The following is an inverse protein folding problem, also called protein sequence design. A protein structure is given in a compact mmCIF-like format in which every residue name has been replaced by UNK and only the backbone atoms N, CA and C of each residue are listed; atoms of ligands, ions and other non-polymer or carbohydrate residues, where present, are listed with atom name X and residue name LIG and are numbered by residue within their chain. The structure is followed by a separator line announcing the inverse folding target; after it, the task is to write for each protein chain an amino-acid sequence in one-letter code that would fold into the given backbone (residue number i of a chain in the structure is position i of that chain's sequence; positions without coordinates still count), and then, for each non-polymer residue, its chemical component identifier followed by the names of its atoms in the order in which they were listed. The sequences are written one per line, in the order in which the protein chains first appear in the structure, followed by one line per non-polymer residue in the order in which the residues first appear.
data_IF_219209489264
#
_entry.id   IF_219209489264
#
_cell.length_a   1.000
_cell.length_b   1.000
_cell.length_c   1.000
_cell.angle_alpha   90.00
_cell.angle_beta   90.00
_cell.angle_gamma   90.00
#
_symmetry.space_group_name_H-M   'P 1'
#
loop_
_entity.id
_entity.type
_entity.pdbx_description
1 polymer ?
#
# COMPACT_ATOMS: atom_id res chain seq x y z
N UNK A 1 27.92 -42.85 71.53
CA UNK A 1 28.79 -43.03 70.54
C UNK A 1 27.73 -42.52 69.20
N UNK A 2 27.97 -41.72 69.46
CA UNK A 2 27.13 -41.33 68.25
C UNK A 2 27.92 -40.33 66.84
N UNK A 3 27.63 -40.34 66.12
CA UNK A 3 28.38 -40.10 64.33
C UNK A 3 27.29 -39.52 64.02
N UNK A 4 27.54 -38.23 64.18
CA UNK A 4 26.94 -37.47 63.22
C UNK A 4 27.35 -36.96 61.73
N UNK A 5 26.58 -37.17 60.42
CA UNK A 5 26.89 -36.80 59.11
C UNK A 5 26.30 -35.99 58.78
N UNK A 6 26.98 -34.58 58.47
CA UNK A 6 26.63 -33.73 58.17
C UNK A 6 26.84 -33.65 56.49
N UNK A 7 25.77 -33.60 55.61
CA UNK A 7 26.02 -33.47 53.96
C UNK A 7 25.80 -32.05 53.81
N UNK A 8 26.84 -31.57 53.27
CA UNK A 8 27.14 -30.47 52.75
C UNK A 8 26.63 -30.58 51.44
N UNK A 9 25.17 -29.92 51.23
CA UNK A 9 24.42 -29.78 49.94
C UNK A 9 25.04 -28.64 49.30
N UNK A 10 26.32 -29.01 48.37
CA UNK A 10 26.70 -27.53 47.47
C UNK A 10 25.76 -27.11 46.13
N UNK A 11 24.79 -26.12 46.61
CA UNK A 11 24.12 -25.87 45.54
C UNK A 11 24.77 -25.35 44.26
N UNK A 12 24.95 -25.92 43.48
CA UNK A 12 25.42 -25.21 42.13
C UNK A 12 24.30 -24.58 41.37
N UNK A 13 24.72 -22.85 41.71
CA UNK A 13 23.88 -21.46 41.11
C UNK A 13 24.49 -21.32 39.53
N UNK A 14 23.74 -22.35 38.66
CA UNK A 14 23.97 -22.22 36.89
C UNK A 14 23.56 -20.49 36.99
N UNK A 15 24.51 -19.72 37.12
CA UNK A 15 23.82 -18.19 36.37
C UNK A 15 23.93 -18.26 34.77
N UNK A 16 22.80 -18.52 34.86
CA UNK A 16 22.13 -18.47 32.52
C UNK A 16 22.71 -16.99 32.94
N UNK A 17 22.78 -16.18 32.48
CA UNK A 17 23.42 -15.58 32.03
C UNK A 17 23.08 -14.79 30.90
N UNK A 18 21.53 -14.67 30.18
CA UNK A 18 20.44 -14.46 29.13
C UNK A 18 21.49 -13.30 28.77
N UNK A 19 22.61 -13.22 28.20
CA UNK A 19 22.88 -12.00 27.53
C UNK A 19 21.65 -11.77 26.28
N UNK A 20 20.95 -10.83 26.75
CA UNK A 20 19.52 -9.77 25.94
C UNK A 20 20.50 -9.07 25.18
N UNK A 21 21.45 -9.54 24.00
CA UNK A 21 22.17 -8.73 22.77
C UNK A 21 21.05 -7.73 22.84
N UNK A 22 20.87 -6.44 23.06
CA UNK A 22 20.56 -5.43 22.26
C UNK A 22 20.90 -5.36 20.94
N UNK A 23 19.86 -5.15 20.24
CA UNK A 23 20.17 -4.86 18.74
C UNK A 23 21.25 -3.90 18.81
N UNK A 24 22.26 -3.63 18.18
CA UNK A 24 23.06 -2.39 18.14
C UNK A 24 22.12 -1.61 17.40
N UNK A 25 22.08 0.09 18.04
CA UNK A 25 21.01 0.89 17.03
C UNK A 25 21.91 0.88 15.85
N UNK A 26 21.09 1.07 15.01
CA UNK A 26 21.19 0.51 13.23
C UNK A 26 21.65 1.63 13.55
N UNK A 27 23.31 2.25 12.56
CA UNK A 27 23.36 3.54 12.14
C UNK A 27 22.94 4.04 11.72
N UNK A 28 22.76 5.81 11.42
CA UNK A 28 21.33 6.33 11.01
C UNK A 28 21.30 5.97 8.90
N UNK A 29 20.75 4.99 9.29
CA UNK A 29 20.19 4.54 7.83
C UNK A 29 19.81 5.76 7.25
N UNK A 30 19.93 6.48 6.69
CA UNK A 30 18.90 7.33 5.92
C UNK A 30 17.51 6.58 4.83
N UNK A 31 16.69 7.12 4.44
CA UNK A 31 15.71 6.54 3.67
C UNK A 31 15.91 7.13 2.76
N UNK A 32 16.02 6.69 1.01
CA UNK A 32 16.57 7.34 0.05
C UNK A 32 15.06 7.49 -0.60
N UNK A 33 15.09 8.68 -1.03
CA UNK A 33 13.85 8.85 -2.44
C UNK A 33 14.59 9.23 -3.65
N UNK A 34 13.97 8.26 -4.46
CA UNK A 34 13.84 8.21 -6.03
C UNK A 34 12.85 8.64 -6.62
N UNK A 35 12.64 9.33 -7.58
CA UNK A 35 11.86 9.52 -8.69
C UNK A 35 11.71 8.84 -10.00
N UNK A 36 10.53 8.14 -10.13
CA UNK A 36 10.72 7.34 -11.67
C UNK A 36 9.16 7.97 -12.61
N UNK A 37 9.16 8.05 -13.43
CA UNK A 37 8.11 8.44 -14.83
C UNK A 37 7.77 7.04 -15.06
N UNK A 38 6.55 6.93 -15.09
CA UNK A 38 5.94 5.54 -15.11
C UNK A 38 5.33 5.12 -16.21
N UNK A 39 4.33 6.50 -16.84
CA UNK A 39 3.71 6.70 -17.78
C UNK A 39 3.65 8.87 -18.53
N UNK A 40 3.27 8.41 -19.26
CA UNK A 40 3.03 9.66 -20.02
C UNK A 40 1.50 9.44 -21.15
N UNK A 41 0.68 10.46 -20.31
CA UNK A 41 -1.06 10.56 -20.93
C UNK A 41 -1.18 11.79 -21.66
N UNK A 42 -0.57 12.43 -22.66
CA UNK A 42 -1.28 13.12 -23.60
C UNK A 42 -0.44 13.98 -22.85
N UNK A 43 -0.36 15.35 -22.28
CA UNK A 43 -0.10 16.16 -21.33
C UNK A 43 -0.19 15.92 -19.99
N UNK A 44 -0.21 14.95 -19.57
CA UNK A 44 0.12 14.06 -18.04
C UNK A 44 1.45 12.99 -17.95
N UNK A 45 2.17 13.84 -17.26
CA UNK A 45 3.11 12.78 -16.87
C UNK A 45 3.11 12.44 -15.54
N UNK A 46 2.81 11.22 -15.59
CA UNK A 46 2.79 10.13 -14.52
C UNK A 46 4.24 9.72 -13.56
N UNK A 47 4.13 9.72 -12.47
CA UNK A 47 5.73 9.30 -11.68
C UNK A 47 4.96 8.66 -10.19
N UNK A 48 6.55 7.95 -10.02
CA UNK A 48 6.47 8.04 -8.67
C UNK A 48 7.61 8.09 -7.47
N UNK A 49 7.25 8.27 -6.42
CA UNK A 49 8.27 7.97 -5.53
C UNK A 49 8.78 6.77 -4.59
N UNK A 50 9.65 6.19 -4.72
CA UNK A 50 10.29 5.12 -4.32
C UNK A 50 10.96 5.68 -2.91
N UNK A 51 10.43 5.00 -1.96
CA UNK A 51 11.15 5.23 -0.52
C UNK A 51 11.85 3.52 -0.18
N UNK A 52 13.47 3.94 0.06
CA UNK A 52 14.11 2.43 0.88
C UNK A 52 15.40 3.02 1.65
N UNK A 53 16.14 1.70 2.56
CA UNK A 53 16.92 2.07 3.22
C UNK A 53 18.03 2.45 2.08
N UNK A 54 18.93 3.40 2.51
CA UNK A 54 20.32 3.46 1.81
C UNK A 54 21.24 2.59 1.80
N UNK A 55 21.18 1.40 2.56
CA UNK A 55 22.12 0.64 3.08
C UNK A 55 21.85 -0.90 3.21
N UNK A 56 22.64 -2.19 2.28
CA UNK A 56 22.58 -3.42 2.57
C UNK A 56 21.68 -4.04 1.36
N UNK A 57 22.36 -4.58 0.94
CA UNK A 57 21.83 -5.31 -0.24
C UNK A 57 21.27 -6.43 0.92
N UNK A 58 20.05 -6.86 1.11
CA UNK A 58 19.55 -7.74 1.61
C UNK A 58 19.77 -9.01 1.13
N UNK A 59 20.13 -10.47 1.67
CA UNK A 59 20.34 -11.27 0.91
C UNK A 59 19.07 -11.99 0.44
N UNK A 60 17.26 -11.67 0.98
CA UNK A 60 16.16 -11.43 0.38
C UNK A 60 15.49 -10.63 0.11
N UNK A 61 14.69 -10.50 -0.83
CA UNK A 61 13.52 -9.89 -1.81
C UNK A 61 13.23 -9.07 -0.54
N UNK A 62 12.89 -7.92 -0.77
CA UNK A 62 12.09 -7.07 -0.44
C UNK A 62 10.62 -7.14 -0.27
N UNK A 63 9.74 -7.17 0.13
CA UNK A 63 7.98 -6.49 0.22
C UNK A 63 7.57 -5.21 -0.21
N UNK A 64 6.92 -5.07 -1.29
CA UNK A 64 6.23 -3.52 -1.65
C UNK A 64 5.39 -3.07 -0.92
N UNK A 65 5.40 -2.09 -0.51
CA UNK A 65 3.94 -1.15 -0.43
C UNK A 65 3.64 -0.29 -1.52
N UNK A 66 2.60 -0.13 -2.09
CA UNK A 66 2.38 0.86 -3.69
C UNK A 66 1.22 1.26 -2.68
N UNK A 67 1.17 3.01 -2.89
CA UNK A 67 0.06 4.20 -2.18
C UNK A 67 -0.19 4.90 -3.09
N UNK A 68 -1.36 4.84 -3.07
CA UNK A 68 -2.29 5.98 -3.53
C UNK A 68 -3.04 7.08 -2.72
N UNK A 69 -2.60 8.02 -2.97
CA UNK A 69 -3.11 9.25 -2.31
C UNK A 69 -4.47 9.72 -1.90
N UNK A 70 -4.78 10.31 -1.38
CA UNK A 70 -6.28 10.80 -1.00
C UNK A 70 -6.32 12.61 -1.80
N UNK A 71 -7.93 12.78 -2.01
CA UNK A 71 -8.01 14.36 -2.54
C UNK A 71 -8.83 14.19 -3.46
N UNK A 72 -10.09 13.38 -3.59
CA UNK A 72 -11.61 13.31 -4.18
C UNK A 72 -11.30 13.13 -5.43
N UNK A 73 -10.55 12.52 -6.10
CA UNK A 73 -10.24 12.56 -7.64
C UNK A 73 -9.85 13.88 -8.17
N UNK A 74 -9.86 14.89 -7.26
CA UNK A 74 -9.71 16.60 -7.62
C UNK A 74 -8.21 17.06 -7.62
N UNK A 75 -7.64 16.59 -6.86
CA UNK A 75 -5.98 16.97 -6.63
C UNK A 75 -5.39 15.82 -5.70
N UNK A 76 -4.26 16.54 -4.70
CA UNK A 76 -3.54 15.38 -3.96
C UNK A 76 -1.55 15.12 -4.70
N UNK A 77 -1.11 15.00 -3.76
CA UNK A 77 0.54 14.81 -3.87
C UNK A 77 0.81 13.09 -3.40
N UNK A 78 1.38 12.50 -4.16
CA UNK A 78 2.09 11.64 -3.93
C UNK A 78 3.31 11.71 -2.73
N UNK A 79 3.49 12.65 -3.07
CA UNK A 79 4.88 13.48 -1.83
C UNK A 79 3.99 14.38 -0.81
N UNK A 80 3.12 14.36 -0.33
CA UNK A 80 2.23 15.10 0.80
C UNK A 80 3.10 14.89 2.11
N UNK A 81 3.29 15.87 2.66
CA UNK A 81 4.21 15.90 3.67
C UNK A 81 3.56 15.03 5.07
N UNK A 82 2.01 14.87 5.43
CA UNK A 82 1.57 13.84 5.78
C UNK A 82 1.86 12.41 5.55
N UNK A 83 2.05 11.78 4.85
CA UNK A 83 2.24 10.61 4.11
C UNK A 83 3.64 9.75 4.35
N UNK A 84 4.81 11.21 4.27
CA UNK A 84 6.11 10.79 4.62
C UNK A 84 6.57 10.15 5.57
N UNK A 85 5.76 10.17 6.44
CA UNK A 85 6.47 9.75 8.30
C UNK A 85 6.17 7.64 8.05
N UNK A 86 5.18 7.63 7.35
CA UNK A 86 4.41 6.49 7.32
C UNK A 86 5.46 6.01 6.16
N UNK A 87 5.72 6.32 5.04
CA UNK A 87 6.36 5.82 3.71
C UNK A 87 8.04 5.55 4.90
N UNK A 88 8.53 6.59 5.26
CA UNK A 88 9.88 6.10 5.86
C UNK A 88 9.82 5.15 7.02
N UNK A 89 8.69 4.75 8.01
CA UNK A 89 8.54 4.02 8.97
C UNK A 89 8.38 2.34 8.03
N UNK A 90 7.80 2.25 7.20
CA UNK A 90 7.93 1.06 6.34
C UNK A 90 8.94 0.78 5.64
N UNK A 91 9.35 2.15 5.03
CA UNK A 91 11.48 1.45 4.70
C UNK A 91 12.07 1.00 5.75
N UNK A 92 12.42 1.52 6.79
CA UNK A 92 12.98 1.64 7.73
C UNK A 92 12.61 -0.15 8.11
N UNK A 93 11.23 -0.69 8.00
CA UNK A 93 11.01 -2.06 8.57
C UNK A 93 11.16 -2.93 7.36
N UNK A 94 12.01 -2.50 6.38
CA UNK A 94 12.41 -3.67 5.22
C UNK A 94 11.65 -3.09 3.83
N UNK A 95 10.52 -2.34 4.35
CA UNK A 95 9.54 -2.10 2.25
C UNK A 95 10.50 -1.25 1.64
N UNK A 96 10.41 -1.88 0.39
CA UNK A 96 10.48 -0.92 -0.76
C UNK A 96 8.48 -0.03 -0.80
N UNK A 97 9.30 1.71 -0.59
CA UNK A 97 7.56 1.97 -0.64
C UNK A 97 7.62 2.55 -1.53
N UNK A 98 6.21 2.87 -2.72
CA UNK A 98 5.84 3.39 -3.64
C UNK A 98 4.62 4.63 -3.50
N UNK A 99 5.23 5.68 -3.70
CA UNK A 99 3.72 6.58 -3.57
C UNK A 99 3.75 7.06 -4.99
N UNK A 100 2.67 6.74 -5.76
CA UNK A 100 2.66 7.05 -7.29
C UNK A 100 1.11 8.21 -7.39
N UNK A 101 1.63 8.45 -8.50
CA UNK A 101 0.81 9.94 -8.98
C UNK A 101 -0.60 8.71 -9.76
N UNK A 102 -1.61 9.58 -9.91
CA UNK A 102 -2.68 9.19 -10.62
C UNK A 102 -3.29 10.33 -11.77
N UNK A 103 -3.94 10.15 -12.51
CA UNK A 103 -4.84 11.10 -12.84
C UNK A 103 -6.05 11.67 -12.33
N UNK A 104 -6.55 12.71 -11.43
CA UNK A 104 -7.12 13.53 -11.27
C UNK A 104 -8.44 14.48 -11.78
N UNK A 105 -9.00 13.43 -12.69
CA UNK A 105 -9.41 13.93 -13.82
C UNK A 105 -11.07 14.81 -13.26
N UNK A 106 -11.39 14.83 -11.80
CA UNK A 106 -12.42 15.79 -11.78
C UNK A 106 -12.42 16.74 -10.88
N UNK A 107 -10.32 16.99 -10.98
CA UNK A 107 -9.91 18.48 -11.06
C UNK A 107 -10.68 19.53 -12.07
N UNK A 108 -10.43 18.42 -13.24
CA UNK A 108 -10.81 19.49 -14.49
C UNK A 108 -12.61 19.13 -15.18
N UNK A 109 -13.62 19.04 -14.19
CA UNK A 109 -14.92 18.64 -14.46
C UNK A 109 -15.69 20.00 -14.81
N UNK A 110 -16.27 20.12 -15.87
CA UNK A 110 -16.75 21.16 -15.98
C UNK A 110 -18.03 21.51 -15.34
N UNK A 111 -18.57 22.18 -14.26
CA UNK A 111 -19.88 22.09 -13.53
C UNK A 111 -21.00 21.85 -14.52
N UNK A 112 -20.54 22.94 -15.40
CA UNK A 112 -21.71 23.31 -16.66
C UNK A 112 -22.21 21.73 -17.50
N UNK A 113 -21.45 20.68 -16.96
CA UNK A 113 -21.93 19.37 -17.63
C UNK A 113 -22.49 18.82 -16.42
N UNK A 114 -22.63 19.00 -15.26
CA UNK A 114 -23.00 17.88 -14.31
C UNK A 114 -24.67 18.88 -14.49
N UNK A 115 -25.57 18.57 -14.71
CA UNK A 115 -27.27 18.75 -14.64
C UNK A 115 -27.86 17.70 -13.52
N UNK A 116 -27.61 16.68 -13.53
CA UNK A 116 -27.57 15.66 -12.75
C UNK A 116 -27.05 15.05 -11.88
N UNK A 117 -27.44 14.17 -10.51
CA UNK A 117 -26.90 13.25 -10.17
C UNK A 117 -26.25 11.99 -10.66
N UNK A 118 -26.89 12.12 -11.65
CA UNK A 118 -26.69 10.71 -13.01
C UNK A 118 -25.34 11.29 -12.83
N UNK A 119 -24.98 12.60 -13.67
CA UNK A 119 -24.21 13.02 -14.41
C UNK A 119 -22.90 12.95 -13.14
N UNK A 120 -23.34 13.34 -12.34
CA UNK A 120 -21.96 13.49 -11.71
C UNK A 120 -21.11 11.83 -11.22
N UNK A 121 -22.40 11.44 -11.24
CA UNK A 121 -21.94 9.57 -10.67
C UNK A 121 -20.97 8.84 -11.77
N UNK A 122 -21.05 9.62 -13.00
CA UNK A 122 -20.72 8.94 -13.83
C UNK A 122 -19.43 9.61 -14.21
N UNK A 123 -19.43 10.68 -13.83
CA UNK A 123 -17.93 11.50 -13.92
C UNK A 123 -17.16 11.17 -12.59
N UNK A 124 -17.75 10.46 -11.60
CA UNK A 124 -17.14 9.77 -10.49
C UNK A 124 -16.70 8.89 -11.08
N UNK A 125 -17.63 7.56 -11.63
CA UNK A 125 -17.02 6.33 -11.88
C UNK A 125 -15.57 6.64 -13.06
N UNK A 126 -16.10 7.41 -13.90
CA UNK A 126 -14.72 7.68 -15.13
C UNK A 126 -13.55 7.87 -14.33
N UNK A 127 -13.54 8.68 -12.99
CA UNK A 127 -12.44 9.16 -12.44
C UNK A 127 -11.77 8.08 -11.68
N UNK A 128 -12.43 6.94 -11.19
CA UNK A 128 -12.19 5.55 -10.70
C UNK A 128 -11.69 4.97 -11.13
N UNK A 129 -12.01 4.53 -13.03
CA UNK A 129 -11.56 3.69 -13.63
C UNK A 129 -10.02 4.56 -14.30
N UNK A 130 -10.33 5.48 -14.32
CA UNK A 130 -9.24 6.15 -14.66
C UNK A 130 -7.70 5.96 -13.72
N UNK A 131 -7.85 5.98 -12.09
CA UNK A 131 -7.40 5.79 -11.04
C UNK A 131 -7.04 4.72 -11.42
N UNK A 132 -7.69 3.73 -11.53
CA UNK A 132 -7.61 2.35 -11.32
C UNK A 132 -6.60 2.04 -12.39
N UNK A 133 -6.78 2.68 -13.94
CA UNK A 133 -5.59 2.19 -14.88
C UNK A 133 -4.79 2.67 -14.68
N UNK A 134 -4.01 3.90 -13.93
CA UNK A 134 -3.02 4.42 -13.82
C UNK A 134 -2.24 3.75 -12.87
N UNK A 135 -3.50 3.16 -11.62
CA UNK A 135 -2.44 2.21 -10.86
C UNK A 135 -1.65 1.10 -10.90
N UNK A 136 -2.79 0.26 -11.96
CA UNK A 136 -2.21 -1.10 -12.63
C UNK A 136 -0.67 -0.67 -12.88
N UNK A 137 -1.17 0.77 -13.92
CA UNK A 137 0.54 0.87 -14.91
C UNK A 137 1.55 0.85 -13.89
N UNK A 138 1.70 1.64 -12.78
CA UNK A 138 2.26 1.89 -11.75
C UNK A 138 3.22 0.72 -11.14
N UNK A 139 1.67 -0.66 -11.03
CA UNK A 139 1.90 -1.89 -10.64
C UNK A 139 2.62 -2.38 -10.81
N UNK A 140 2.42 -2.72 -12.51
CA UNK A 140 3.20 -3.25 -13.63
C UNK A 140 4.41 -2.53 -13.97
N UNK A 141 4.50 -0.93 -13.80
CA UNK A 141 6.31 -0.37 -13.80
C UNK A 141 6.90 -1.23 -12.59
N UNK A 142 6.40 -1.32 -11.73
CA UNK A 142 7.15 -1.61 -10.24
C UNK A 142 7.34 -3.16 -10.47
N UNK A 143 6.62 -3.87 -10.44
CA UNK A 143 6.87 -5.19 -11.44
C UNK A 143 8.17 -5.42 -12.30
N UNK A 144 8.19 -5.03 -13.30
CA UNK A 144 9.37 -4.45 -13.93
C UNK A 144 10.45 -4.23 -13.53
N UNK A 145 10.25 -3.40 -12.29
CA UNK A 145 12.05 -3.33 -11.94
C UNK A 145 12.40 -4.44 -10.96
N UNK A 146 11.81 -5.63 -10.74
CA UNK A 146 11.65 -6.35 -9.70
C UNK A 146 13.02 -6.85 -9.52
N UNK A 147 14.25 -6.82 -10.20
CA UNK A 147 15.67 -7.44 -10.51
C UNK A 147 16.34 -6.24 -9.94
N UNK A 148 15.87 -4.71 -10.13
CA UNK A 148 17.14 -3.60 -10.24
C UNK A 148 16.93 -3.37 -8.87
N UNK A 149 15.48 -3.39 -7.95
CA UNK A 149 14.97 -2.93 -6.55
C UNK A 149 15.05 -4.06 -6.27
N UNK A 150 15.69 -5.43 -6.39
CA UNK A 150 15.58 -6.92 -5.44
C UNK A 150 13.91 -6.66 -4.49
N UNK A 151 13.29 -6.54 -5.47
CA UNK A 151 11.72 -6.69 -4.85
C UNK A 151 11.04 -8.01 -5.19
N UNK A 152 10.04 -8.59 -4.18
CA UNK A 152 9.16 -10.11 -4.44
C UNK A 152 7.88 -9.61 -4.92
N UNK A 153 7.67 -9.65 -6.22
CA UNK A 153 6.67 -9.61 -7.01
C UNK A 153 5.08 -10.40 -6.50
N UNK A 154 5.51 -11.26 -5.54
CA UNK A 154 4.57 -12.54 -4.86
C UNK A 154 4.13 -11.08 -3.66
N UNK A 155 4.86 -10.24 -2.70
CA UNK A 155 4.43 -9.98 -1.62
C UNK A 155 4.56 -8.07 -2.27
N UNK A 156 3.40 -7.77 -3.07
CA UNK A 156 3.39 -6.58 -3.35
C UNK A 156 1.71 -6.09 -2.71
N UNK A 157 1.67 -5.56 -1.64
CA UNK A 157 0.81 -4.71 -0.86
C UNK A 157 0.35 -3.46 -2.00
N UNK A 158 -1.24 -3.37 -1.64
CA UNK A 158 -1.55 -2.12 -2.61
C UNK A 158 -2.09 -1.40 -1.11
N UNK A 159 -2.44 0.09 -1.02
CA UNK A 159 -2.26 1.01 -0.10
C UNK A 159 -2.77 2.31 -0.12
N UNK A 160 -3.53 2.51 -0.08
CA UNK A 160 -4.25 3.82 -0.29
C UNK A 160 -5.36 4.84 0.91
N UNK A 161 -5.32 6.24 0.50
CA UNK A 161 -6.25 6.95 1.67
C UNK A 161 -7.12 7.59 0.72
N UNK A 162 -8.32 7.78 1.16
CA UNK A 162 -9.97 8.41 0.75
C UNK A 162 -9.77 7.70 -0.68
N UNK A 163 -9.73 8.85 -1.42
CA UNK A 163 -9.69 8.48 -3.27
C UNK A 163 -8.79 7.48 -3.49
N UNK A 164 -7.62 7.49 -2.96
CA UNK A 164 -6.43 6.33 -3.22
C UNK A 164 -7.14 5.38 -2.37
N UNK A 165 -7.51 5.20 -1.74
CA UNK A 165 -8.19 3.98 -0.81
C UNK A 165 -9.06 3.33 -1.66
N UNK A 166 -10.14 4.04 -2.25
CA UNK A 166 -11.40 3.79 -3.13
C UNK A 166 -10.62 3.10 -4.76
N UNK A 167 -9.30 3.63 -5.13
CA UNK A 167 -8.81 3.43 -6.08
C UNK A 167 -8.30 1.95 -5.60
N UNK A 168 -7.18 1.69 -4.71
CA UNK A 168 -6.69 0.46 -4.78
C UNK A 168 -7.86 -0.90 -4.54
N UNK A 169 -9.04 -0.07 -3.35
CA UNK A 169 -10.16 -1.44 -3.45
C UNK A 169 -10.55 -1.60 -4.56
N UNK A 170 -10.91 -0.99 -5.57
CA UNK A 170 -11.33 -1.20 -6.63
C UNK A 170 -10.34 -1.48 -7.69
N UNK A 171 -9.12 -1.86 -7.59
CA UNK A 171 -7.73 -2.21 -8.71
C UNK A 171 -8.24 -4.02 -8.18
N UNK A 172 -8.29 -4.17 -6.46
CA UNK A 172 -8.50 -5.62 -5.94
C UNK A 172 -9.81 -6.25 -6.68
N UNK A 173 -10.71 -5.74 -6.21
CA UNK A 173 -12.56 -5.72 -7.16
C UNK A 173 -11.80 -6.00 -8.97
N UNK A 174 -11.55 -5.48 -9.51
CA UNK A 174 -11.21 -5.25 -10.79
C UNK A 174 -10.85 -6.84 -11.01
N UNK A 175 -9.50 -7.18 -10.56
CA UNK A 175 -8.09 -7.80 -10.62
C UNK A 175 -9.34 -9.37 -10.58
N UNK A 176 -10.34 -9.61 -9.29
CA UNK A 176 -10.98 -10.52 -8.52
C UNK A 176 -12.02 -10.84 -9.85
N UNK A 177 -13.02 -10.20 -10.67
CA UNK A 177 -13.81 -10.34 -11.42
C UNK A 177 -13.60 -10.31 -12.85
N UNK A 178 -11.95 -9.87 -13.00
CA UNK A 178 -11.52 -10.33 -14.43
C UNK A 178 -12.14 -9.04 -15.48
N UNK A 179 -11.96 -8.04 -14.71
CA UNK A 179 -11.99 -6.69 -15.58
C UNK A 179 -11.20 -6.02 -16.73
N UNK A 180 -11.61 -5.60 -17.61
CA UNK A 180 -10.63 -5.16 -18.84
C UNK A 180 -9.49 -4.84 -18.68
N UNK A 181 -9.56 -3.65 -17.72
CA UNK A 181 -8.38 -2.82 -16.82
C UNK A 181 -7.71 -3.56 -16.36
N UNK A 182 -7.56 -4.51 -15.59
CA UNK A 182 -7.00 -5.73 -15.10
C UNK A 182 -5.83 -6.27 -15.78
N UNK A 183 -6.10 -6.36 -17.15
CA UNK A 183 -4.74 -6.97 -18.17
C UNK A 183 -3.84 -5.97 -18.48
N UNK A 184 -3.43 -5.22 -17.42
CA UNK A 184 -2.66 -4.61 -17.68
C UNK A 184 -1.30 -5.04 -16.92
N UNK A 185 -2.32 -5.52 -15.47
CA UNK A 185 -1.35 -6.56 -14.56
C UNK A 185 -0.67 -8.00 -15.59
N UNK A 186 0.50 -8.36 -15.35
CA UNK A 186 0.75 -10.20 -15.63
C UNK A 186 0.13 -11.17 -15.48
N UNK A 187 -0.60 -12.09 -16.37
CA UNK A 187 -1.45 -13.08 -16.18
C UNK A 187 -1.19 -13.86 -14.79
N UNK A 188 -2.10 -14.22 -14.17
CA UNK A 188 -1.79 -14.63 -12.91
C UNK A 188 -1.23 -14.23 -11.72
N UNK A 189 -1.51 -12.24 -11.78
CA UNK A 189 -0.60 -11.65 -10.52
C UNK A 189 -1.56 -11.77 -9.37
N UNK A 190 -1.52 -11.17 -8.28
CA UNK A 190 -2.40 -10.85 -7.61
C UNK A 190 -1.72 -10.20 -6.37
N UNK A 191 -2.37 -9.38 -5.50
CA UNK A 191 -1.87 -8.63 -4.85
C UNK A 191 -2.06 -9.64 -3.32
N UNK A 192 -0.77 -9.06 -2.58
CA UNK A 192 -0.92 -9.64 -1.44
C UNK A 192 -1.33 -9.28 -0.31
N UNK A 193 -2.05 -8.25 -0.31
CA UNK A 193 -3.23 -7.25 0.69
C UNK A 193 -3.73 -6.26 -0.26
N UNK A 194 -4.11 -5.86 0.40
CA UNK A 194 -4.84 -4.16 0.11
C UNK A 194 -5.00 -3.86 1.71
N UNK A 195 -4.43 -2.66 1.79
CA UNK A 195 -4.96 -1.54 3.19
C UNK A 195 -5.46 0.02 2.55
N UNK A 196 -6.51 -0.62 3.23
CA UNK A 196 -7.93 1.26 3.12
C UNK A 196 -8.17 1.65 3.48
N UNK A 197 -7.35 3.06 3.37
CA UNK A 197 -7.68 4.35 4.68
C UNK A 197 -8.79 4.98 4.15
N UNK A 198 -10.05 5.06 4.91
CA UNK A 198 -11.16 5.71 4.77
C UNK A 198 -11.77 5.31 2.96
N UNK A 199 -11.71 3.95 2.50
CA UNK A 199 -12.19 3.76 0.76
C UNK A 199 -13.23 3.03 0.89
N UNK A 200 -13.92 2.66 -0.38
CA UNK A 200 -15.32 1.78 -0.85
C UNK A 200 -14.92 1.43 -1.95
N UNK A 201 -15.85 0.45 -2.58
CA UNK A 201 -15.76 -0.39 -4.32
C UNK A 201 -16.76 0.64 -4.56
N UNK A 202 -16.89 0.77 -5.40
CA UNK A 202 -17.70 1.42 -6.85
C UNK A 202 -18.37 0.13 -7.38
N UNK A 203 -19.24 -0.12 -6.77
CA UNK A 203 -20.44 -1.27 -7.03
C UNK A 203 -21.54 -1.00 -6.20
N UNK A 204 -22.04 -2.11 -6.72
CA UNK A 204 -23.69 -2.35 -5.98
C UNK A 204 -23.98 -3.43 -4.58
N UNK A 205 -24.14 -2.71 -3.68
CA UNK A 205 -23.46 -3.13 -2.31
C UNK A 205 -25.08 -4.58 -1.60
N UNK A 206 -24.36 -4.93 -1.31
CA UNK A 206 -22.86 -5.84 -1.13
C UNK A 206 -21.93 -6.47 -2.42
N UNK A 207 -21.09 -5.98 -2.39
CA UNK A 207 -19.87 -6.09 -4.26
C UNK A 207 -19.77 -7.77 -4.12
N UNK A 208 -19.69 -8.07 -5.12
CA UNK A 208 -20.11 -9.39 -5.76
C UNK A 208 -18.52 -9.89 -6.34
N UNK A 209 -17.80 -10.76 -5.78
CA UNK A 209 -16.86 -11.13 -6.00
C UNK A 209 -16.69 -12.40 -6.99
N UNK A 210 -16.24 -12.32 -7.65
CA UNK A 210 -16.18 -13.59 -8.97
C UNK A 210 -14.78 -14.62 -7.91
N UNK A 211 -13.51 -13.99 -7.55
CA UNK A 211 -12.39 -14.94 -6.81
C UNK A 211 -12.60 -14.04 -5.48
N UNK A 212 -12.50 -15.30 -4.46
CA UNK A 212 -11.48 -14.00 -3.43
C UNK A 212 -10.67 -13.26 -3.10
N UNK A 213 -10.59 -12.39 -2.85
CA UNK A 213 -9.51 -11.42 -3.00
C UNK A 213 -8.53 -11.64 -1.86
N UNK A 214 -7.44 -11.07 -1.95
CA UNK A 214 -6.21 -11.12 -0.87
C UNK A 214 -6.85 -10.47 0.32
N UNK A 215 -6.23 -10.79 1.19
CA UNK A 215 -6.17 -9.91 2.47
C UNK A 215 -6.52 -8.48 2.20
N UNK A 216 -7.64 -8.06 3.46
CA UNK A 216 -7.73 -6.89 3.04
C UNK A 216 -8.31 -6.41 4.72
N UNK A 217 -7.43 -4.71 4.57
CA UNK A 217 -7.50 -4.53 5.85
C UNK A 217 -8.18 -2.82 5.65
N UNK A 218 -9.40 -2.92 6.39
CA UNK A 218 -10.29 -1.64 6.50
C UNK A 218 -10.14 -0.77 7.49
N UNK A 219 -9.56 0.88 7.38
CA UNK A 219 -9.47 1.85 8.81
C UNK A 219 -10.89 2.65 8.12
N UNK A 220 -11.49 2.54 8.60
CA UNK A 220 -12.53 3.57 8.55
C UNK A 220 -13.38 4.08 10.22
N UNK A 221 -13.65 5.76 9.62
CA UNK A 221 -14.34 6.39 10.50
C UNK A 221 -15.67 5.75 10.38
N UNK A 222 -16.50 5.80 11.95
CA UNK A 222 -17.90 4.88 11.85
C UNK A 222 -19.26 6.44 11.58
N UNK A 223 -18.05 7.72 11.62
CA UNK A 223 -18.92 8.74 11.71
C UNK A 223 -18.44 9.53 9.84
N UNK A 224 -17.91 8.90 9.21
CA UNK A 224 -17.36 9.46 8.18
C UNK A 224 -18.14 10.06 6.74
N UNK A 225 -18.65 11.23 6.81
CA UNK A 225 -19.59 11.78 5.75
C UNK A 225 -19.23 11.89 4.74
N UNK A 226 -18.00 11.67 4.20
CA UNK A 226 -17.25 12.00 3.08
C UNK A 226 -17.45 10.40 2.13
N UNK A 227 -16.95 9.79 2.67
CA UNK A 227 -17.30 8.27 2.47
C UNK A 227 -17.72 7.48 3.08
N UNK A 228 -19.29 7.31 3.17
CA UNK A 228 -20.03 6.37 4.53
C UNK A 228 -19.29 4.69 4.65
N UNK A 229 -19.22 4.86 6.14
CA UNK A 229 -18.88 3.74 6.77
C UNK A 229 -19.63 2.88 5.79
N UNK A 230 -20.85 2.59 5.55
CA UNK A 230 -21.84 1.43 5.35
C UNK A 230 -21.19 1.10 4.07
N UNK A 231 -20.81 2.00 3.02
CA UNK A 231 -20.13 2.00 2.08
C UNK A 231 -18.47 0.88 1.52
N UNK A 232 -17.95 0.93 2.98
CA UNK A 232 -16.52 0.73 3.35
C UNK A 232 -16.02 -0.46 2.64
N UNK A 233 -16.81 -1.16 2.90
CA UNK A 233 -16.49 -3.10 2.34
C UNK A 233 -17.33 -3.80 1.21
#
# INVERSE_FOLDING_TARGET
MNRNWVYSLFALWVLCSFACTQPKPVANVEVQKENFVFSIKGTDTLSLDKYELSSISPASKKPVMIFAFGGGFKGGDKADKGYIPYFEFLARNGFVVVSTDYRTTLKTLDPSKVSSPMDFIAALQHAIDTAVEDFYEATSFVINQSSDWNIDVEQIVASGSSAGAITVLQAEYDLCNGHELAKRLPAGFNYAGVISYAGAVSDVLPPHWEKMPCPIMLFHGDADKTVPFEQAA
#
